data_IF_107289562998
#
_entry.id   IF_107289562998
#
_cell.length_a   1.000
_cell.length_b   1.000
_cell.length_c   1.000
_cell.angle_alpha   90.00
_cell.angle_beta   90.00
_cell.angle_gamma   90.00
#
_symmetry.space_group_name_H-M   'P 1'
#
loop_
_entity.id
_entity.type
_entity.pdbx_description
1 polymer ?
#
# COMPACT_ATOMS: atom_id res chain seq x y z
N UNK A 1 14.65 -24.03 8.58
CA UNK A 1 13.12 -24.41 9.16
C UNK A 1 12.89 -24.53 10.97
N UNK A 2 13.61 -25.42 11.71
CA UNK A 2 13.13 -25.45 12.77
C UNK A 2 12.88 -24.26 13.77
N UNK A 3 13.55 -23.01 13.67
CA UNK A 3 13.63 -21.94 14.32
C UNK A 3 12.49 -21.40 13.86
N UNK A 4 11.92 -20.64 12.78
CA UNK A 4 10.85 -20.48 12.06
C UNK A 4 9.77 -21.10 12.29
N UNK A 5 9.56 -22.30 12.13
CA UNK A 5 8.35 -23.21 13.21
C UNK A 5 8.28 -22.66 14.53
N UNK A 6 9.32 -23.07 15.07
CA UNK A 6 9.26 -22.51 16.77
C UNK A 6 8.85 -20.99 17.17
N UNK A 7 9.45 -19.93 16.18
CA UNK A 7 9.15 -18.62 16.34
C UNK A 7 7.25 -18.60 15.93
N UNK A 8 6.99 -18.99 14.53
CA UNK A 8 5.70 -19.16 14.54
C UNK A 8 5.12 -19.35 15.66
N UNK A 9 5.04 -20.76 16.02
CA UNK A 9 4.29 -21.50 17.08
C UNK A 9 4.20 -20.57 18.60
N UNK A 10 5.41 -20.25 18.55
CA UNK A 10 5.64 -18.79 19.99
C UNK A 10 4.39 -17.45 19.78
N UNK A 11 5.05 -17.24 18.69
CA UNK A 11 3.79 -15.85 18.31
C UNK A 11 2.37 -16.21 18.27
N UNK A 12 1.90 -17.70 17.75
CA UNK A 12 0.87 -17.59 17.75
C UNK A 12 -0.14 -17.81 19.29
N UNK A 13 0.89 -18.64 19.67
CA UNK A 13 0.60 -18.92 21.37
C UNK A 13 0.55 -17.46 22.05
N UNK A 14 1.07 -16.47 22.59
CA UNK A 14 0.85 -15.59 22.57
C UNK A 14 -0.49 -14.53 21.96
N UNK A 15 -0.88 -14.75 20.57
CA UNK A 15 -1.76 -14.28 20.33
C UNK A 15 -3.03 -14.64 20.46
N UNK A 16 -2.53 -15.87 20.66
CA UNK A 16 -4.20 -16.92 21.11
C UNK A 16 -4.66 -17.18 22.82
N UNK A 17 -3.37 -16.70 23.30
CA UNK A 17 -3.60 -16.72 25.04
C UNK A 17 -4.91 -15.56 25.32
N UNK A 18 -5.47 -15.60 26.43
CA UNK A 18 -6.47 -14.84 26.88
C UNK A 18 -5.35 -13.34 27.85
N UNK A 19 -6.17 -12.60 27.26
CA UNK A 19 -5.41 -11.29 27.52
C UNK A 19 -5.13 -10.83 29.11
N UNK A 20 -5.46 -12.01 30.26
CA UNK A 20 -5.05 -11.97 31.13
C UNK A 20 -4.10 -12.42 32.11
N UNK A 21 -3.21 -12.82 31.05
CA UNK A 21 -1.88 -13.36 31.44
C UNK A 21 -0.71 -12.40 30.64
N UNK A 22 -1.28 -11.46 29.60
CA UNK A 22 -0.43 -10.35 29.53
C UNK A 22 -0.52 -8.74 30.00
N UNK A 23 0.13 -7.96 30.36
CA UNK A 23 0.00 -6.60 31.15
C UNK A 23 -1.06 -5.69 30.02
N UNK A 24 -1.42 -4.91 30.61
CA UNK A 24 -2.31 -4.42 30.10
C UNK A 24 -1.44 -3.18 28.88
N UNK A 25 -0.35 -2.89 29.87
CA UNK A 25 0.76 -2.10 29.00
C UNK A 25 1.27 -2.50 27.46
N UNK A 26 1.39 -3.92 27.84
CA UNK A 26 1.98 -4.32 26.02
C UNK A 26 0.44 -4.77 25.33
N UNK A 27 -0.05 -5.04 25.86
CA UNK A 27 -1.17 -5.33 24.92
C UNK A 27 -1.32 -3.83 24.35
N UNK A 28 -2.00 -2.89 24.82
CA UNK A 28 -1.86 -1.54 23.99
C UNK A 28 -0.66 -0.95 23.47
N UNK A 29 0.58 -0.77 24.22
CA UNK A 29 1.73 -0.30 23.24
C UNK A 29 2.29 -1.44 22.11
N UNK A 30 2.07 -2.70 21.99
CA UNK A 30 1.85 -3.39 20.82
C UNK A 30 0.68 -2.82 19.98
N UNK A 31 -0.46 -3.00 20.35
CA UNK A 31 -1.31 -2.53 19.99
C UNK A 31 -1.27 -1.54 19.02
N UNK A 32 -1.05 -0.43 20.05
CA UNK A 32 -0.59 0.83 18.99
C UNK A 32 0.50 0.90 18.29
N UNK A 33 1.58 0.31 18.23
CA UNK A 33 3.02 -0.05 17.78
C UNK A 33 2.53 -0.77 15.85
N UNK A 34 1.69 -2.10 16.37
CA UNK A 34 1.12 -2.90 15.33
C UNK A 34 0.16 -1.42 14.03
N UNK A 35 -0.72 -1.02 14.88
CA UNK A 35 -1.51 -0.10 13.90
C UNK A 35 -0.86 1.03 13.12
N UNK A 36 0.18 1.55 13.85
CA UNK A 36 0.88 2.60 13.09
C UNK A 36 1.41 2.06 12.24
N UNK A 37 2.58 0.60 12.35
CA UNK A 37 2.93 0.14 11.16
C UNK A 37 2.01 -0.15 10.51
N UNK A 38 1.29 -0.47 10.92
CA UNK A 38 -0.13 -1.34 9.04
C UNK A 38 -0.75 -0.30 8.90
N UNK A 39 -1.08 0.76 9.39
CA UNK A 39 -1.48 2.32 9.06
C UNK A 39 -0.33 2.47 8.03
N UNK A 40 0.65 2.74 8.09
CA UNK A 40 1.52 3.13 7.20
C UNK A 40 2.05 2.05 6.00
N UNK A 41 2.17 1.24 6.07
CA UNK A 41 2.39 0.35 5.32
C UNK A 41 1.35 0.19 4.44
N UNK A 42 0.13 0.10 4.85
CA UNK A 42 -1.21 -0.11 3.66
C UNK A 42 -1.42 1.21 3.43
N UNK A 43 -1.38 2.08 3.45
CA UNK A 43 -1.39 3.86 2.80
C UNK A 43 -0.08 3.80 1.64
N UNK A 44 0.74 3.23 2.09
CA UNK A 44 2.19 3.41 0.99
C UNK A 44 1.91 2.14 0.31
N UNK A 45 0.93 1.28 0.44
CA UNK A 45 1.05 0.22 -0.88
C UNK A 45 -0.52 0.92 -1.52
N UNK A 46 -0.75 1.64 -1.15
CA UNK A 46 -2.07 2.38 -2.15
C UNK A 46 -2.09 3.22 -2.54
N UNK A 47 -0.94 4.16 -2.10
CA UNK A 47 0.00 5.04 -2.92
C UNK A 47 0.68 4.69 -4.10
N UNK A 48 1.43 3.73 -3.88
CA UNK A 48 2.07 3.02 -4.94
C UNK A 48 1.19 2.82 -6.35
N UNK A 49 0.48 2.01 -5.85
CA UNK A 49 -0.71 1.46 -6.78
C UNK A 49 -1.64 2.55 -7.20
N UNK A 50 -1.51 3.74 -7.14
CA UNK A 50 -1.79 5.04 -7.43
C UNK A 50 -1.24 5.78 -8.42
N UNK A 51 0.17 5.15 -8.62
CA UNK A 51 0.98 6.13 -9.36
C UNK A 51 0.78 5.82 -11.18
N UNK A 52 1.33 6.77 -12.03
CA UNK A 52 1.26 6.09 -13.43
C UNK A 52 1.64 5.30 -13.96
N UNK A 53 3.23 5.15 -13.01
CA UNK A 53 4.04 3.69 -13.20
C UNK A 53 3.61 2.75 -13.23
N UNK A 54 2.55 2.32 -12.26
CA UNK A 54 1.92 1.55 -11.58
C UNK A 54 0.80 1.24 -12.81
N UNK A 55 0.21 2.08 -13.44
CA UNK A 55 -0.95 1.82 -14.61
C UNK A 55 -0.34 1.38 -15.74
N UNK A 56 0.92 2.00 -16.09
CA UNK A 56 1.65 1.71 -17.33
C UNK A 56 2.32 0.22 -17.15
N UNK A 57 2.36 -0.23 -16.39
CA UNK A 57 3.33 -1.36 -15.43
C UNK A 57 2.71 -2.39 -16.59
N UNK A 58 0.99 -2.33 -17.12
CA UNK A 58 0.47 -3.64 -17.72
C UNK A 58 0.80 -3.16 -19.25
N UNK A 59 0.99 -4.26 -20.01
CA UNK A 59 1.41 -4.43 -21.43
C UNK A 59 0.32 -3.09 -21.97
N UNK A 60 -0.76 -3.44 -21.96
CA UNK A 60 -2.06 -2.62 -22.94
C UNK A 60 -1.98 -1.47 -22.36
N UNK A 61 -2.17 -1.12 -21.15
CA UNK A 61 -2.21 0.10 -20.57
C UNK A 61 -0.46 0.78 -21.06
N UNK A 62 0.16 0.51 -21.27
CA UNK A 62 1.32 1.02 -21.78
C UNK A 62 1.15 1.31 -22.98
N UNK A 63 1.10 0.14 -24.05
CA UNK A 63 1.37 0.34 -25.38
C UNK A 63 0.13 0.74 -25.99
N UNK A 64 -0.77 0.99 -26.02
CA UNK A 64 -2.28 1.74 -26.28
C UNK A 64 -2.78 2.92 -25.39
N UNK A 65 -2.90 2.68 -24.05
CA UNK A 65 -4.13 4.46 -23.48
C UNK A 65 -2.85 5.17 -22.90
N UNK A 66 -1.61 5.11 -22.91
CA UNK A 66 -0.61 5.78 -22.60
C UNK A 66 -0.57 6.37 -23.87
N UNK A 67 -0.11 5.95 -24.68
CA UNK A 67 0.30 6.25 -26.17
C UNK A 67 -0.67 7.67 -26.79
N UNK A 68 -1.76 7.11 -26.48
CA UNK A 68 -2.96 7.64 -26.71
C UNK A 68 -2.69 8.85 -25.82
N UNK A 69 -3.21 9.04 -24.78
CA UNK A 69 -2.77 10.39 -23.95
C UNK A 69 -1.26 10.77 -24.57
N UNK A 70 -0.57 10.79 -24.19
CA UNK A 70 0.57 11.68 -24.97
C UNK A 70 0.24 12.41 -26.65
N UNK A 71 -0.29 12.15 -27.36
CA UNK A 71 -1.31 12.41 -28.55
C UNK A 71 -2.20 13.73 -28.06
N UNK A 72 -2.63 13.98 -26.44
CA UNK A 72 -3.86 14.56 -26.38
C UNK A 72 -3.28 15.99 -25.52
N UNK A 73 -3.78 17.33 -25.25
CA UNK A 73 -4.12 17.95 -24.50
C UNK A 73 -3.69 17.84 -22.96
N UNK A 74 -3.52 16.00 -22.55
CA UNK A 74 -3.92 16.24 -21.27
C UNK A 74 -2.31 15.79 -21.15
N UNK A 75 -1.18 15.48 -22.06
CA UNK A 75 0.34 15.02 -22.16
C UNK A 75 0.61 16.36 -22.42
N UNK A 76 0.57 17.23 -23.21
CA UNK A 76 0.86 18.73 -23.53
C UNK A 76 0.06 19.83 -24.15
N UNK A 77 -0.05 20.56 -22.99
CA UNK A 77 -0.36 22.07 -23.20
C UNK A 77 -0.33 23.15 -22.19
N UNK A 78 -0.43 23.80 -22.58
CA UNK A 78 0.06 25.38 -22.63
C UNK A 78 -0.05 25.82 -20.89
N UNK A 79 -0.55 24.89 -20.19
CA UNK A 79 -0.85 25.32 -18.98
C UNK A 79 0.77 25.18 -17.82
N UNK A 80 1.33 24.19 -18.48
CA UNK A 80 2.88 23.12 -18.08
C UNK A 80 2.65 21.95 -16.86
N UNK A 81 0.89 22.40 -16.72
CA UNK A 81 0.37 20.95 -15.75
C UNK A 81 -0.16 20.22 -16.71
N UNK A 82 0.49 18.60 -16.34
CA UNK A 82 0.38 17.44 -17.01
C UNK A 82 -0.74 17.18 -16.13
N UNK A 83 -1.67 16.29 -16.59
CA UNK A 83 -2.34 15.11 -16.27
C UNK A 83 -2.10 13.98 -16.10
N UNK A 84 -2.04 12.95 -14.94
CA UNK A 84 -1.76 11.18 -15.02
C UNK A 84 -2.84 10.87 -15.11
N UNK A 85 -2.84 9.45 -14.76
CA UNK A 85 -3.49 8.50 -14.52
C UNK A 85 -4.70 8.30 -13.62
N UNK A 86 -3.94 8.86 -12.19
CA UNK A 86 -4.48 8.76 -11.57
C UNK A 86 -5.21 10.00 -11.09
N UNK A 87 -5.16 11.18 -11.58
CA UNK A 87 -5.26 12.56 -11.49
C UNK A 87 -7.11 12.57 -11.89
N UNK A 88 -7.90 11.41 -12.70
CA UNK A 88 -8.51 11.27 -13.26
C UNK A 88 -9.38 10.21 -12.52
N UNK A 89 -8.94 9.15 -12.55
CA UNK A 89 -9.04 7.80 -12.30
C UNK A 89 -9.44 7.28 -10.87
N UNK A 90 -8.72 8.03 -10.02
CA UNK A 90 -8.44 7.87 -8.50
C UNK A 90 -9.19 9.04 -7.61
N UNK A 91 -10.80 8.76 -6.84
CA UNK A 91 -11.18 9.74 -6.65
C UNK A 91 -10.18 10.20 -5.41
N UNK A 92 -10.60 11.75 -4.57
CA UNK A 92 -9.76 12.22 -3.79
C UNK A 92 -10.85 12.86 -2.74
#
# INVERSE_FOLDING_TARGET
MARIKRLLLWVWKILTTPAATLSLAFLTLGGFVGGVIFWGAFNTALELTNTEEFCVSCHEMRANVYEELTRTVHFSNRSGVRASCPDCHVPH
#
